data_IF_693560972961
#
_entry.id   IF_693560972961
#
_cell.length_a   1.000
_cell.length_b   1.000
_cell.length_c   1.000
_cell.angle_alpha   90.00
_cell.angle_beta   90.00
_cell.angle_gamma   90.00
#
_symmetry.space_group_name_H-M   'P 1'
#
loop_
_entity.id
_entity.type
_entity.pdbx_description
1 polymer ?
#
# COMPACT_ATOMS: atom_id res chain seq x y z
N UNK A 1 44.27 1.90 -24.39
CA UNK A 1 43.97 0.53 -25.04
C UNK A 1 42.10 0.52 -25.95
N UNK A 2 42.16 0.34 -26.68
CA UNK A 2 41.14 0.08 -27.58
C UNK A 2 40.21 -0.24 -27.37
N UNK A 3 38.77 -0.12 -26.65
CA UNK A 3 37.84 -0.84 -26.84
C UNK A 3 37.16 -1.37 -27.25
N UNK A 4 36.40 -2.56 -27.28
CA UNK A 4 35.48 -2.79 -29.09
C UNK A 4 34.17 -1.88 -28.68
N UNK A 5 33.95 -1.83 -29.84
CA UNK A 5 32.46 -1.03 -30.13
C UNK A 5 31.47 -1.18 -29.77
N UNK A 6 31.30 -2.86 -29.48
CA UNK A 6 30.54 -3.51 -28.30
C UNK A 6 30.59 -3.65 -27.50
N UNK A 7 29.66 -4.12 -26.68
CA UNK A 7 29.82 -4.84 -25.43
C UNK A 7 29.43 -6.42 -25.30
N UNK A 8 30.29 -6.82 -23.99
CA UNK A 8 29.67 -8.80 -24.35
C UNK A 8 28.29 -8.19 -23.65
N UNK A 9 27.96 -9.67 -23.06
CA UNK A 9 26.66 -9.45 -22.05
C UNK A 9 26.78 -8.83 -21.11
N UNK A 10 25.61 -7.73 -20.91
CA UNK A 10 25.19 -7.26 -20.14
C UNK A 10 24.62 -7.08 -19.36
N UNK A 11 23.74 -6.71 -18.15
CA UNK A 11 23.60 -6.82 -16.89
C UNK A 11 23.28 -5.29 -16.65
N UNK A 12 21.84 -4.60 -16.26
CA UNK A 12 21.11 -4.19 -16.01
C UNK A 12 20.63 -4.41 -14.59
N UNK A 13 21.15 -4.31 -13.67
CA UNK A 13 20.51 -4.04 -12.21
C UNK A 13 19.65 -3.01 -11.66
N UNK A 14 18.36 -3.33 -11.41
CA UNK A 14 17.55 -2.08 -10.75
C UNK A 14 17.33 -2.11 -9.54
N UNK A 15 17.52 -1.80 -8.45
CA UNK A 15 17.05 -1.49 -7.13
C UNK A 15 15.96 -0.82 -7.49
N UNK A 16 14.94 -2.14 -6.44
CA UNK A 16 13.22 -1.86 -6.55
C UNK A 16 13.22 -1.42 -4.97
N UNK A 17 12.43 -0.58 -4.59
CA UNK A 17 11.94 0.04 -3.43
C UNK A 17 11.56 -0.74 -2.14
N UNK A 18 11.42 -1.02 -0.83
CA UNK A 18 10.73 -2.18 -0.53
C UNK A 18 9.72 -1.80 -0.09
N UNK A 19 8.90 -3.46 -0.29
CA UNK A 19 7.33 -2.98 -0.51
C UNK A 19 6.58 -2.67 -1.72
N UNK A 20 7.14 -2.74 -2.82
CA UNK A 20 7.05 -2.92 -4.72
C UNK A 20 7.44 -4.31 -4.95
N UNK A 21 6.53 -4.72 -5.59
CA UNK A 21 7.24 -5.94 -6.46
C UNK A 21 6.74 -5.60 -7.97
N UNK A 22 6.71 -6.82 -9.03
CA UNK A 22 6.76 -6.69 -9.84
C UNK A 22 6.29 -8.12 -10.57
N UNK A 23 5.16 -8.79 -11.19
CA UNK A 23 5.24 -10.04 -11.44
C UNK A 23 6.12 -10.90 -12.44
N UNK A 24 6.74 -11.71 -12.21
CA UNK A 24 7.72 -12.20 -13.17
C UNK A 24 6.81 -12.37 -14.55
N UNK A 25 5.79 -12.89 -14.55
CA UNK A 25 4.70 -12.90 -15.76
C UNK A 25 4.97 -11.77 -16.46
N UNK A 26 4.65 -10.46 -16.41
CA UNK A 26 4.77 -9.05 -16.63
C UNK A 26 5.89 -8.99 -17.49
N UNK A 27 7.15 -9.52 -16.78
CA UNK A 27 8.51 -9.43 -17.56
C UNK A 27 8.48 -9.91 -18.57
N UNK A 28 8.30 -11.62 -17.83
CA UNK A 28 8.41 -12.57 -19.22
C UNK A 28 7.49 -11.93 -20.69
N UNK A 29 6.50 -10.87 -20.60
CA UNK A 29 5.36 -10.72 -21.27
C UNK A 29 5.96 -9.30 -22.00
N UNK A 30 6.44 -8.91 -21.19
CA UNK A 30 7.81 -7.19 -21.83
C UNK A 30 8.47 -7.99 -22.85
N UNK A 31 9.61 -8.72 -22.41
CA UNK A 31 10.38 -9.45 -23.14
C UNK A 31 10.06 -9.59 -24.45
N UNK A 32 9.16 -10.96 -24.58
CA UNK A 32 8.22 -11.31 -25.42
C UNK A 32 8.04 -10.25 -26.47
N UNK A 33 7.33 -9.40 -26.36
CA UNK A 33 6.71 -8.15 -27.07
C UNK A 33 8.06 -7.76 -27.93
N UNK A 34 9.20 -7.68 -27.16
CA UNK A 34 10.76 -7.16 -28.37
C UNK A 34 10.99 -6.13 -28.67
N UNK A 35 10.34 -4.88 -27.78
CA UNK A 35 10.03 -3.43 -27.85
C UNK A 35 11.42 -2.75 -27.91
N UNK A 36 12.51 -3.96 -26.59
CA UNK A 36 13.82 -3.75 -26.60
C UNK A 36 14.68 -4.05 -27.29
N UNK A 37 15.43 -3.31 -28.23
CA UNK A 37 16.69 -3.98 -28.57
C UNK A 37 17.55 -4.81 -28.15
N UNK A 38 17.86 -5.87 -27.96
CA UNK A 38 19.34 -7.11 -27.28
C UNK A 38 18.51 -7.56 -26.07
N UNK A 39 17.02 -7.48 -25.52
CA UNK A 39 16.91 -7.38 -24.67
C UNK A 39 16.31 -8.74 -24.10
N UNK A 40 17.16 -9.93 -23.23
CA UNK A 40 16.78 -11.78 -23.84
C UNK A 40 15.99 -12.24 -22.88
N UNK A 41 16.10 -11.47 -21.40
CA UNK A 41 15.70 -11.54 -20.54
C UNK A 41 15.35 -10.73 -19.08
N UNK A 42 14.42 -10.80 -18.30
CA UNK A 42 14.60 -10.06 -17.32
C UNK A 42 13.84 -10.86 -16.15
N UNK A 43 14.01 -10.87 -15.05
CA UNK A 43 13.80 -11.90 -14.07
C UNK A 43 13.98 -10.61 -12.32
N UNK A 44 13.17 -10.69 -11.36
CA UNK A 44 12.82 -9.75 -10.61
C UNK A 44 13.12 -11.06 -9.72
N UNK A 45 14.07 -10.40 -8.66
CA UNK A 45 14.82 -10.60 -7.73
C UNK A 45 14.09 -9.62 -5.70
N UNK A 46 13.59 -10.31 -5.24
CA UNK A 46 13.00 -9.49 -4.04
C UNK A 46 13.27 -8.13 -3.95
N UNK A 47 14.53 -7.42 -3.81
CA UNK A 47 14.57 -6.09 -3.93
C UNK A 47 15.25 -5.77 -5.47
N UNK A 48 15.48 -5.99 -6.62
CA UNK A 48 15.75 -5.73 -7.41
C UNK A 48 15.17 -6.36 -9.03
N UNK A 49 15.46 -5.70 -10.15
CA UNK A 49 15.21 -6.38 -11.43
C UNK A 49 16.56 -6.56 -12.13
N UNK A 50 17.06 -7.60 -12.47
CA UNK A 50 17.94 -7.70 -13.42
C UNK A 50 17.17 -8.24 -14.87
N UNK A 51 17.43 -7.11 -15.73
CA UNK A 51 17.65 -7.39 -17.08
C UNK A 51 19.16 -7.83 -18.01
N UNK A 52 19.08 -8.57 -18.73
CA UNK A 52 19.89 -8.90 -19.74
C UNK A 52 20.11 -8.81 -20.97
N UNK A 53 20.82 -8.30 -21.47
CA UNK A 53 21.41 -7.79 -22.72
C UNK A 53 22.05 -8.46 -23.65
N UNK A 54 22.04 -9.48 -24.64
CA UNK A 54 22.88 -9.61 -25.09
C UNK A 54 24.53 -8.83 -25.59
N UNK A 55 24.14 -7.85 -26.03
CA UNK A 55 25.07 -6.33 -25.87
C UNK A 55 24.72 -5.24 -25.61
N UNK A 56 25.13 -4.28 -25.68
CA UNK A 56 25.16 -2.80 -25.92
C UNK A 56 26.09 -2.27 -26.34
N UNK A 57 25.38 -1.25 -27.50
CA UNK A 57 25.87 -0.38 -28.60
C UNK A 57 26.66 1.03 -28.25
N UNK A 58 26.68 2.08 -29.03
CA UNK A 58 26.76 2.95 -28.50
C UNK A 58 25.32 3.47 -28.73
N UNK A 59 24.48 3.18 -29.29
CA UNK A 59 23.24 3.81 -29.61
C UNK A 59 22.31 3.34 -27.52
N UNK A 60 21.40 4.47 -27.53
CA UNK A 60 20.99 4.81 -26.20
C UNK A 60 19.51 3.55 -26.23
N UNK A 61 19.59 2.76 -25.42
CA UNK A 61 18.36 1.49 -25.37
C UNK A 61 17.87 1.76 -24.02
N UNK A 62 16.19 2.33 -24.30
CA UNK A 62 15.28 2.56 -23.48
C UNK A 62 14.16 1.77 -23.20
N UNK A 63 14.24 1.02 -21.77
CA UNK A 63 13.49 0.18 -20.78
C UNK A 63 12.12 0.91 -20.02
N UNK A 64 11.19 0.70 -20.34
CA UNK A 64 9.91 0.96 -19.48
C UNK A 64 9.36 0.04 -18.54
N UNK A 65 9.28 -0.28 -17.70
CA UNK A 65 8.40 -1.32 -16.76
C UNK A 65 7.94 -0.39 -15.57
N UNK A 66 6.73 -0.77 -15.32
CA UNK A 66 6.06 -0.64 -14.21
C UNK A 66 5.95 -1.65 -13.01
N UNK A 67 6.35 -0.89 -11.38
CA UNK A 67 6.36 -1.80 -9.97
C UNK A 67 5.20 -1.60 -9.81
N UNK A 68 4.40 -2.79 -9.12
CA UNK A 68 3.00 -2.32 -8.20
C UNK A 68 3.86 -2.10 -6.72
N UNK A 69 2.76 -1.68 -5.89
CA UNK A 69 3.11 -1.36 -4.55
C UNK A 69 2.29 -2.62 -3.67
N UNK A 70 3.14 -3.60 -2.79
CA UNK A 70 1.88 -4.72 -2.23
C UNK A 70 1.74 -4.79 -0.81
N UNK A 71 3.27 -3.91 -0.31
CA UNK A 71 3.41 -3.55 1.24
C UNK A 71 3.37 -2.42 1.30
N UNK A 72 2.23 -1.61 2.69
CA UNK A 72 2.56 -0.32 2.93
C UNK A 72 3.96 0.20 3.42
N UNK A 73 4.81 0.85 3.01
CA UNK A 73 5.63 1.15 3.31
C UNK A 73 6.17 2.61 3.80
N UNK A 74 6.58 3.13 4.89
CA UNK A 74 6.37 4.70 5.00
C UNK A 74 7.61 5.23 4.72
N UNK A 75 8.68 4.36 5.84
CA UNK A 75 10.06 4.72 5.30
C UNK A 75 11.06 4.21 4.53
N UNK A 76 10.69 4.74 3.31
CA UNK A 76 11.92 4.00 2.15
C UNK A 76 12.95 4.44 1.92
N UNK A 77 13.75 3.87 1.05
CA UNK A 77 15.32 4.81 0.68
C UNK A 77 15.10 5.61 -0.38
N UNK A 78 15.27 7.03 -0.27
CA UNK A 78 15.40 7.79 -1.09
C UNK A 78 15.82 7.94 -2.41
N UNK A 79 17.20 7.09 -2.39
CA UNK A 79 18.17 6.55 -3.55
C UNK A 79 18.14 5.15 -3.64
N UNK A 80 17.75 4.91 -4.57
CA UNK A 80 17.95 3.20 -5.05
C UNK A 80 19.14 3.20 -6.51
N UNK A 81 20.31 2.48 -6.12
CA UNK A 81 21.33 2.36 -7.27
C UNK A 81 20.80 1.62 -8.58
N UNK A 82 21.00 1.99 -9.48
CA UNK A 82 21.04 1.45 -10.68
C UNK A 82 21.97 1.21 -11.63
N UNK A 83 22.47 -0.09 -11.34
CA UNK A 83 23.64 -0.52 -12.54
C UNK A 83 23.78 -1.07 -13.25
N UNK A 84 25.30 -0.74 -14.54
CA UNK A 84 25.36 -1.61 -15.18
C UNK A 84 26.44 -1.90 -15.42
N UNK A 85 26.39 -3.63 -15.39
CA UNK A 85 27.87 -3.92 -15.12
C UNK A 85 28.47 -5.02 -16.70
N UNK A 86 29.28 -5.89 -17.12
CA UNK A 86 29.40 -6.88 -17.84
C UNK A 86 29.25 -7.79 -17.03
N UNK A 87 28.52 -8.86 -17.49
CA UNK A 87 28.20 -10.28 -17.12
C UNK A 87 29.59 -11.56 -16.74
N UNK A 88 30.80 -11.26 -17.96
CA UNK A 88 32.05 -11.56 -17.78
C UNK A 88 32.89 -11.07 -16.51
N UNK A 89 32.83 -10.05 -16.43
CA UNK A 89 33.67 -9.03 -15.56
C UNK A 89 32.68 -8.02 -15.13
N UNK A 90 32.30 -8.36 -14.03
CA UNK A 90 30.96 -7.35 -13.17
C UNK A 90 32.10 -6.32 -12.01
N UNK A 91 33.32 -5.93 -11.84
CA UNK A 91 34.68 -5.20 -11.68
C UNK A 91 33.79 -3.67 -12.33
N UNK A 92 33.70 -4.24 -13.85
CA UNK A 92 33.80 -3.07 -15.04
C UNK A 92 31.92 -3.10 -14.93
N UNK A 93 31.89 -1.72 -14.05
CA UNK A 93 30.49 -0.92 -13.68
C UNK A 93 30.29 0.26 -13.94
N UNK A 94 28.98 0.44 -14.49
CA UNK A 94 28.92 2.28 -13.92
C UNK A 94 27.40 1.94 -13.17
N UNK A 95 27.51 2.86 -12.05
CA UNK A 95 26.04 2.97 -10.95
C UNK A 95 25.68 4.27 -11.15
N UNK A 96 24.28 4.06 -10.65
CA UNK A 96 23.67 5.98 -11.06
C UNK A 96 22.51 6.09 -9.81
N UNK A 97 22.38 6.85 -9.10
CA UNK A 97 21.53 6.86 -8.32
C UNK A 97 19.98 7.58 -8.59
N UNK A 98 18.93 6.65 -8.25
CA UNK A 98 17.59 6.83 -8.91
C UNK A 98 17.18 7.71 -7.93
N UNK A 99 16.43 8.80 -7.92
CA UNK A 99 15.54 9.65 -7.06
C UNK A 99 14.30 9.76 -6.77
N UNK A 100 13.53 8.53 -6.17
CA UNK A 100 12.64 8.03 -5.73
C UNK A 100 11.75 8.57 -4.76
N UNK A 101 12.07 10.07 -4.68
CA UNK A 101 11.48 11.17 -4.05
C UNK A 101 9.81 11.22 -3.67
N UNK A 102 9.17 10.84 -4.66
CA UNK A 102 7.60 10.89 -4.77
C UNK A 102 7.09 9.71 -4.08
N UNK A 103 7.81 8.72 -3.68
CA UNK A 103 7.38 7.39 -3.00
C UNK A 103 8.33 7.81 -1.26
N UNK A 104 8.65 8.35 -1.52
CA UNK A 104 10.23 9.03 -0.11
C UNK A 104 9.17 9.80 0.67
N UNK A 105 8.23 10.73 0.22
CA UNK A 105 7.10 11.39 0.65
C UNK A 105 6.46 11.20 1.11
N UNK A 106 5.63 9.82 0.99
CA UNK A 106 4.41 9.38 1.29
C UNK A 106 4.09 9.40 2.49
N UNK A 107 3.11 9.53 3.19
CA UNK A 107 3.22 9.33 4.78
C UNK A 107 2.78 8.35 4.86
N UNK A 108 2.61 8.05 6.45
CA UNK A 108 1.80 7.07 6.94
C UNK A 108 0.25 6.29 6.62
N UNK A 109 0.09 7.76 6.88
CA UNK A 109 -1.61 7.66 6.45
C UNK A 109 -1.99 7.46 5.15
N UNK A 110 -1.12 8.08 4.14
CA UNK A 110 -1.40 7.94 2.81
C UNK A 110 -0.97 6.22 1.80
N UNK A 111 -0.37 6.09 3.26
CA UNK A 111 0.13 4.85 2.55
C UNK A 111 -0.89 3.84 2.99
N UNK A 112 -0.82 3.39 4.30
CA UNK A 112 -2.18 2.60 4.62
C UNK A 112 -3.44 3.05 4.73
N UNK A 113 -3.69 4.12 4.02
CA UNK A 113 -5.26 4.11 3.08
C UNK A 113 -6.08 3.53 4.38
N UNK A 114 -6.33 3.49 5.40
CA UNK A 114 -7.73 2.84 6.25
C UNK A 114 -7.49 3.27 7.60
N UNK A 115 -8.89 3.57 8.18
CA UNK A 115 -8.84 2.91 9.59
C UNK A 115 -8.48 2.41 10.38
N UNK A 116 -7.69 1.44 9.71
CA UNK A 116 -6.83 0.84 10.91
C UNK A 116 -5.61 1.13 11.14
N UNK A 117 -5.03 2.06 10.59
CA UNK A 117 -4.08 2.98 11.05
C UNK A 117 -3.89 3.90 12.13
N UNK A 118 -3.12 3.35 13.28
CA UNK A 118 -2.76 4.23 14.44
C UNK A 118 -2.16 5.71 13.95
N UNK A 119 -2.44 6.77 14.63
CA UNK A 119 -2.25 8.23 14.34
C UNK A 119 -2.39 8.70 13.36
N UNK A 120 -3.54 8.41 12.31
CA UNK A 120 -4.14 8.80 11.18
C UNK A 120 -5.83 9.81 11.73
N UNK A 121 -5.48 11.02 11.83
CA UNK A 121 -6.87 11.34 11.98
C UNK A 121 -7.67 11.34 10.92
N UNK A 122 -6.99 11.58 10.38
CA UNK A 122 -8.01 11.88 8.69
C UNK A 122 -8.75 10.48 8.04
N UNK A 123 -8.47 9.32 8.51
CA UNK A 123 -9.34 7.98 8.76
C UNK A 123 -9.67 7.53 10.09
N UNK A 124 -9.33 8.05 11.68
CA UNK A 124 -10.19 7.61 12.50
C UNK A 124 -11.24 8.84 13.06
N UNK A 125 -10.98 9.70 12.51
CA UNK A 125 -12.18 11.27 12.73
C UNK A 125 -13.76 10.56 12.19
N UNK A 126 -14.17 9.57 14.22
CA UNK A 126 -15.31 9.29 13.94
C UNK A 126 -16.09 10.94 13.86
N UNK A 127 -16.90 11.12 13.71
CA UNK A 127 -18.32 12.39 14.07
C UNK A 127 -19.01 11.41 15.18
N UNK A 128 -18.55 12.42 16.65
CA UNK A 128 -19.40 11.73 17.71
C UNK A 128 -20.97 12.17 17.12
N UNK A 129 -21.49 11.83 16.96
CA UNK A 129 -23.06 12.04 16.78
C UNK A 129 -23.33 12.37 17.95
N UNK A 130 -24.22 13.53 18.26
CA UNK A 130 -24.59 13.36 20.07
C UNK A 130 -25.67 12.03 19.99
N UNK A 131 -25.65 11.56 21.40
CA UNK A 131 -26.54 10.57 21.65
C UNK A 131 -28.14 11.62 21.88
N UNK A 132 -28.98 11.12 20.80
CA UNK A 132 -30.28 12.02 21.36
C UNK A 132 -30.92 11.37 22.43
N UNK A 133 -30.50 12.09 23.63
CA UNK A 133 -31.02 11.88 25.09
C UNK A 133 -32.53 11.95 25.44
N UNK A 134 -32.98 12.66 24.25
CA UNK A 134 -34.54 12.78 24.41
C UNK A 134 -35.30 12.24 23.72
N UNK A 135 -34.43 11.97 22.55
CA UNK A 135 -35.29 10.42 21.82
C UNK A 135 -35.40 9.18 22.33
N UNK A 136 -34.48 8.75 23.39
CA UNK A 136 -33.99 7.41 24.23
C UNK A 136 -35.11 8.01 24.96
N UNK A 137 -34.81 8.85 26.02
CA UNK A 137 -35.79 9.22 27.28
C UNK A 137 -37.51 8.80 26.40
N UNK A 138 -37.63 9.41 25.62
CA UNK A 138 -39.17 9.29 25.13
C UNK A 138 -39.55 8.33 25.02
N UNK A 139 -38.66 7.39 24.28
CA UNK A 139 -39.10 6.12 23.80
C UNK A 139 -38.97 5.23 25.21
N UNK A 140 -38.19 5.24 26.13
CA UNK A 140 -38.07 4.41 27.79
C UNK A 140 -39.69 5.08 27.75
N UNK A 141 -39.81 6.33 27.89
CA UNK A 141 -41.13 6.64 28.70
C UNK A 141 -42.54 5.83 27.87
N UNK A 142 -42.41 6.06 26.40
CA UNK A 142 -43.50 5.51 25.67
C UNK A 142 -43.70 3.66 25.73
N UNK A 143 -42.27 3.32 26.08
CA UNK A 143 -42.36 1.77 25.95
C UNK A 143 -43.30 1.43 27.63
N UNK A 144 -43.09 1.96 29.32
CA UNK A 144 -43.08 1.94 30.03
C UNK A 144 -44.71 2.26 30.16
N UNK A 145 -44.99 3.55 29.81
CA UNK A 145 -46.53 3.61 29.69
C UNK A 145 -47.31 2.64 28.53
N UNK A 146 -46.93 2.17 27.72
CA UNK A 146 -47.61 1.34 26.82
C UNK A 146 -47.70 -0.40 27.62
N UNK A 147 -46.52 -0.26 28.35
CA UNK A 147 -46.59 -1.80 28.97
C UNK A 147 -47.66 -1.65 30.30
N UNK A 148 -47.40 -0.07 30.75
CA UNK A 148 -48.63 -0.53 32.13
C UNK A 148 -50.26 -0.16 31.29
N UNK A 149 -50.13 0.14 30.08
CA UNK A 149 -51.18 0.17 29.42
C UNK A 149 -52.11 -1.02 28.83
N UNK A 150 -51.12 -1.95 28.60
CA UNK A 150 -51.04 -3.20 27.97
C UNK A 150 -51.57 -4.30 29.05
N UNK A 151 -50.50 -4.01 30.34
CA UNK A 151 -50.76 -5.03 31.88
C UNK A 151 -52.10 -4.63 31.91
N UNK A 152 -52.71 -4.11 31.49
CA UNK A 152 -54.02 -4.13 32.19
C UNK A 152 -54.95 -4.35 33.35
N UNK A 153 -54.39 -4.33 34.53
CA UNK A 153 -55.02 -5.25 35.79
C UNK A 153 -53.17 -5.07 36.72
N UNK A 154 -53.64 -3.41 37.41
CA UNK A 154 -52.96 -3.26 38.64
C UNK A 154 -53.41 -1.79 39.20
N UNK A 155 -54.20 -0.85 38.82
CA UNK A 155 -54.75 -0.06 39.60
C UNK A 155 -54.50 0.09 40.74
N UNK A 156 -54.72 -1.20 41.14
CA UNK A 156 -54.96 -1.69 42.88
C UNK A 156 -54.28 -1.81 43.98
N UNK A 157 -52.56 -2.41 43.13
CA UNK A 157 -51.63 -2.61 44.01
C UNK A 157 -50.91 -2.00 44.59
N UNK A 158 -50.98 -0.39 43.95
CA UNK A 158 -49.99 0.42 44.32
C UNK A 158 -50.16 1.41 45.49
N UNK A 159 -51.50 1.42 45.85
CA UNK A 159 -52.19 1.83 46.81
C UNK A 159 -52.12 1.18 48.15
N UNK A 160 -52.19 0.12 48.50
CA UNK A 160 -51.54 -1.06 49.58
C UNK A 160 -50.24 -0.83 50.03
N UNK A 161 -49.14 -0.61 49.07
CA UNK A 161 -48.08 -0.40 49.54
C UNK A 161 -47.57 1.38 49.91
N UNK A 162 -48.22 2.14 49.66
CA UNK A 162 -47.93 3.67 50.65
C UNK A 162 -48.52 3.52 51.68
N UNK A 163 -49.90 2.47 52.14
CA UNK A 163 -50.82 3.06 53.41
C UNK A 163 -50.89 1.82 54.48
N UNK A 164 -49.26 1.17 54.20
CA UNK A 164 -49.21 0.20 55.23
C UNK A 164 -48.10 0.46 56.82
N UNK A 165 -47.54 1.55 56.68
CA UNK A 165 -46.77 2.36 58.00
C UNK A 165 -47.62 3.35 58.40
N UNK A 166 -48.49 3.15 59.31
CA UNK A 166 -48.99 3.80 60.61
C UNK A 166 -49.31 2.32 60.99
#
# INVERSE_FOLDING_TARGET
>A
VNESVRSGMAVLDVAIPTGYFVQQQKLDTYILSRRVRNLQRAKYFEKKVLFYFDYLDSEDVCLNFTIERWYPVANMSRYLPIRVYDYYAPERFNETLFDALPTYLLNICEVCGSSQCPYCAIYNAAIRAPIPFFLILGAVVAITVRHFRITGRGFLTLMSLAMGNT
#
